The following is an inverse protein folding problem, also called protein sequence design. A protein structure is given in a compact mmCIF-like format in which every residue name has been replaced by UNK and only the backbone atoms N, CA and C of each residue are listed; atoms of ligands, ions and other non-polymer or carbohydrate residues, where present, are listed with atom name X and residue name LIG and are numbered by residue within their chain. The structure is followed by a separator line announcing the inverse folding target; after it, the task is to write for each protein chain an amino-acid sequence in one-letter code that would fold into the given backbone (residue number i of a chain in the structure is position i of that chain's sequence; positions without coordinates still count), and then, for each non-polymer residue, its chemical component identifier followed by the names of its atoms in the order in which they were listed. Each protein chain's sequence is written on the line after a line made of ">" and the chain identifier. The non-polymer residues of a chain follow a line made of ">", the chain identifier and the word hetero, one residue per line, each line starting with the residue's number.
data_IF_302977107940
#
_entry.id   IF_302977107940
#
_cell.length_a   1.000
_cell.length_b   1.000
_cell.length_c   1.000
_cell.angle_alpha   90.00
_cell.angle_beta   90.00
_cell.angle_gamma   90.00
#
_symmetry.space_group_name_H-M   'P 1'
#
loop_
_entity.id
_entity.type
_entity.pdbx_description
1 polymer ?
#
# COMPACT_ATOMS: atom_id res chain seq x y z
N UNK A 1 2.06 6.86 18.00
CA UNK A 1 2.77 7.62 16.64
C UNK A 1 3.80 7.71 16.33
N UNK A 2 4.58 7.99 17.74
CA UNK A 2 6.22 8.41 17.22
C UNK A 2 7.05 7.28 17.54
N UNK A 3 6.79 6.49 17.76
CA UNK A 3 7.76 4.86 17.92
C UNK A 3 7.69 4.52 15.84
N UNK A 4 6.26 4.72 15.44
CA UNK A 4 6.05 4.04 14.45
C UNK A 4 6.78 4.67 13.32
N UNK A 5 6.69 6.45 13.80
CA UNK A 5 7.61 7.20 12.55
C UNK A 5 9.26 7.15 12.88
N UNK A 6 9.72 7.23 14.26
CA UNK A 6 11.07 7.11 14.26
C UNK A 6 11.14 5.65 13.79
N UNK A 7 10.98 4.29 13.73
CA UNK A 7 10.95 3.38 13.29
C UNK A 7 11.24 3.08 11.55
N UNK A 8 10.08 3.60 10.99
CA UNK A 8 10.02 3.70 9.84
C UNK A 8 10.85 4.46 8.86
N UNK A 9 11.38 5.38 9.65
CA UNK A 9 12.25 6.92 8.77
C UNK A 9 13.56 6.00 9.26
N UNK A 10 14.24 4.78 10.04
CA UNK A 10 15.28 4.06 10.28
C UNK A 10 15.50 3.31 8.59
N UNK A 11 14.03 2.46 9.07
CA UNK A 11 13.90 1.80 7.87
C UNK A 11 14.54 2.49 6.00
N UNK A 12 13.57 3.39 6.27
CA UNK A 12 13.80 4.16 4.68
C UNK A 12 15.16 4.36 4.59
N UNK A 13 15.73 5.06 5.53
CA UNK A 13 16.79 5.97 5.37
C UNK A 13 17.86 5.41 5.11
N UNK A 14 17.92 3.85 5.51
CA UNK A 14 18.91 2.15 5.11
C UNK A 14 18.69 1.81 3.67
N UNK A 15 17.55 2.18 3.04
CA UNK A 15 16.92 1.01 1.99
C UNK A 15 16.78 1.86 0.57
N UNK A 16 16.50 3.30 1.00
CA UNK A 16 16.34 4.29 -0.05
C UNK A 16 16.81 4.32 -1.51
N UNK A 17 18.03 3.55 -1.42
CA UNK A 17 19.24 4.44 -2.80
C UNK A 17 19.87 3.12 -2.67
N UNK A 18 18.95 1.82 -2.40
CA UNK A 18 19.04 0.52 -2.98
C UNK A 18 18.93 0.25 -4.62
N UNK A 19 19.44 -0.38 -5.16
CA UNK A 19 19.23 -0.63 -6.62
C UNK A 19 18.66 -2.10 -6.53
N UNK A 20 17.55 -1.90 -7.53
CA UNK A 20 16.37 -3.03 -7.85
C UNK A 20 16.56 -3.37 -9.32
N UNK A 21 16.54 -4.45 -9.30
CA UNK A 21 16.30 -5.39 -10.74
C UNK A 21 14.84 -5.25 -11.54
N UNK A 22 14.65 -5.37 -12.56
CA UNK A 22 13.56 -5.52 -13.42
C UNK A 22 12.58 -6.53 -12.36
N UNK A 23 12.75 -7.92 -12.36
CA UNK A 23 12.13 -8.75 -11.46
C UNK A 23 12.03 -8.44 -9.97
N UNK A 24 12.72 -7.64 -9.19
CA UNK A 24 12.45 -7.38 -7.98
C UNK A 24 11.45 -6.17 -8.18
N UNK A 25 10.74 -5.40 -9.20
CA UNK A 25 10.18 -4.01 -9.56
C UNK A 25 8.70 -4.95 -10.04
N UNK A 26 8.80 -6.11 -10.65
CA UNK A 26 7.63 -7.07 -10.94
C UNK A 26 7.06 -7.62 -9.66
N UNK A 27 7.89 -8.12 -8.81
CA UNK A 27 7.64 -8.67 -7.82
C UNK A 27 6.96 -7.81 -6.70
N UNK A 28 7.38 -6.56 -6.83
CA UNK A 28 6.82 -4.96 -5.87
C UNK A 28 5.48 -5.20 -6.29
N UNK A 29 5.54 -5.16 -7.57
CA UNK A 29 3.89 -4.51 -8.12
C UNK A 29 3.02 -5.94 -7.96
N UNK A 30 3.36 -7.26 -8.01
CA UNK A 30 2.26 -8.35 -7.44
C UNK A 30 1.68 -8.01 -6.26
N UNK A 31 2.85 -8.10 -5.77
CA UNK A 31 2.80 -8.09 -3.44
C UNK A 31 1.86 -6.83 -3.49
N UNK A 32 1.85 -5.29 -4.16
CA UNK A 32 1.00 -4.27 -4.37
C UNK A 32 -0.69 -4.83 -4.97
N UNK A 33 -0.74 -5.73 -5.74
CA UNK A 33 -2.11 -6.25 -6.16
C UNK A 33 -2.87 -6.99 -5.29
N UNK A 34 -1.85 -8.13 -4.44
CA UNK A 34 -2.43 -8.63 -3.20
C UNK A 34 -2.83 -7.13 -2.14
N UNK A 35 -2.37 -6.27 -2.13
CA UNK A 35 -2.62 -5.23 -1.01
C UNK A 35 -3.81 -4.75 -1.31
N UNK A 36 -4.26 -4.16 -2.82
CA UNK A 36 -5.50 -4.07 -2.81
C UNK A 36 -6.78 -4.92 -2.98
N UNK A 37 -6.35 -6.19 -3.15
CA UNK A 37 -7.35 -7.38 -2.80
C UNK A 37 -7.72 -6.92 -1.18
N UNK A 38 -6.69 -7.27 -0.47
CA UNK A 38 -6.78 -7.07 0.95
C UNK A 38 -7.97 -5.58 1.51
N UNK A 39 -7.04 -4.49 0.86
CA UNK A 39 -7.86 -3.18 1.11
C UNK A 39 -9.53 -3.38 0.81
N UNK A 40 -9.89 -3.79 -0.58
CA UNK A 40 -11.14 -3.86 -1.52
C UNK A 40 -11.90 -5.03 -1.19
N UNK A 41 -11.54 -6.07 -1.06
CA UNK A 41 -12.61 -7.42 0.03
C UNK A 41 -12.47 -7.82 1.09
N UNK A 42 -11.34 -7.19 2.13
CA UNK A 42 -11.51 -7.73 3.60
C UNK A 42 -11.06 -6.64 4.53
N UNK A 43 -10.59 -5.64 4.21
CA UNK A 43 -10.72 -4.48 5.10
C UNK A 43 -12.13 -3.63 5.68
N UNK A 44 -12.41 -4.02 6.64
CA UNK A 44 -14.02 -3.21 7.26
C UNK A 44 -14.09 -2.34 6.96
N UNK A 45 -12.95 -1.26 7.52
CA UNK A 45 -12.75 0.23 7.46
C UNK A 45 -13.16 0.99 5.67
N UNK A 46 -12.09 0.02 5.17
CA UNK A 46 -12.59 0.72 3.75
C UNK A 46 -14.09 0.35 2.95
N UNK A 47 -14.49 -1.29 3.51
CA UNK A 47 -15.64 -1.79 3.09
C UNK A 47 -16.86 -0.14 3.57
N UNK A 48 -16.63 -0.24 5.02
CA UNK A 48 -17.84 0.33 5.93
C UNK A 48 -17.91 1.58 4.73
N UNK A 49 -16.58 2.58 4.55
CA UNK A 49 -16.66 3.62 4.05
C UNK A 49 -17.32 4.02 3.05
N UNK A 50 -16.85 2.79 1.50
CA UNK A 50 -17.62 2.50 0.57
C UNK A 50 -19.18 2.39 0.45
N UNK A 51 -19.76 1.68 1.35
CA UNK A 51 -21.05 1.44 1.83
C UNK A 51 -21.14 2.66 2.29
N UNK A 52 -20.81 3.39 3.22
CA UNK A 52 -22.34 4.61 4.01
C UNK A 52 -21.45 5.81 3.02
N UNK A 53 -21.44 6.00 1.95
CA UNK A 53 -21.43 7.29 1.29
C UNK A 53 -19.82 7.74 1.44
N UNK A 54 -18.65 7.92 2.59
CA UNK A 54 -17.80 8.31 2.69
C UNK A 54 -16.79 8.83 1.60
N UNK A 55 -16.35 9.81 1.72
CA UNK A 55 -15.12 10.24 0.68
C UNK A 55 -14.33 9.45 0.30
N UNK A 56 -14.46 8.91 -1.02
CA UNK A 56 -14.44 7.71 -2.22
C UNK A 56 -12.85 8.14 -1.78
N UNK A 57 -12.55 9.52 -2.21
CA UNK A 57 -10.74 9.64 -2.65
C UNK A 57 -10.42 9.21 -1.51
N UNK A 58 -10.92 9.79 -0.17
CA UNK A 58 -9.89 9.75 1.05
C UNK A 58 -9.84 8.49 1.29
N UNK A 59 -10.89 7.66 0.79
CA UNK A 59 -10.87 6.68 1.83
C UNK A 59 -9.55 5.32 0.81
N UNK A 60 -9.40 5.63 -0.31
CA UNK A 60 -8.85 5.31 -1.69
C UNK A 60 -7.63 5.97 -1.92
N UNK A 61 -6.87 6.40 -0.50
CA UNK A 61 -5.40 6.86 -0.38
C UNK A 61 -4.43 5.93 -0.05
N UNK A 62 -5.06 5.08 0.62
CA UNK A 62 -4.70 3.52 0.85
C UNK A 62 -3.77 2.46 -0.38
N UNK A 63 -4.70 2.87 -1.58
CA UNK A 63 -4.51 2.43 -3.13
C UNK A 63 -2.88 2.40 -3.35
N UNK A 64 -2.12 2.02 -3.58
CA UNK A 64 -1.07 2.17 -4.44
C UNK A 64 -1.33 2.82 -5.84
N UNK A 65 -0.22 3.12 -6.58
CA UNK A 65 -0.10 3.66 -7.74
C UNK A 65 -0.19 3.13 -8.80
N UNK A 66 0.40 1.87 -8.36
CA UNK A 66 0.52 1.08 -9.42
C UNK A 66 0.36 -0.62 -9.06
N UNK A 67 -0.11 -1.68 -9.80
CA UNK A 67 -0.31 -2.66 -9.34
C UNK A 67 -0.35 -3.58 -10.31
N UNK A 68 -0.26 -4.75 -10.57
CA UNK A 68 -0.02 -5.62 -11.21
C UNK A 68 -0.80 -7.32 -11.02
N UNK A 69 -1.48 -7.93 -11.84
CA UNK A 69 -1.87 -9.46 -11.74
C UNK A 69 -1.89 -9.75 -12.31
N UNK A 70 -1.00 -11.07 -12.43
CA UNK A 70 -0.58 -12.34 -13.63
C UNK A 70 -1.82 -13.80 -13.39
#
# INVERSE_FOLDING_TARGET
>A
GNTFAYIFKKIIKKKMFKTWTKKEKEIQLLKRGRYVEFNLLYDRGTQFGLNTGGNTKAILMSLPPTATWN
#
